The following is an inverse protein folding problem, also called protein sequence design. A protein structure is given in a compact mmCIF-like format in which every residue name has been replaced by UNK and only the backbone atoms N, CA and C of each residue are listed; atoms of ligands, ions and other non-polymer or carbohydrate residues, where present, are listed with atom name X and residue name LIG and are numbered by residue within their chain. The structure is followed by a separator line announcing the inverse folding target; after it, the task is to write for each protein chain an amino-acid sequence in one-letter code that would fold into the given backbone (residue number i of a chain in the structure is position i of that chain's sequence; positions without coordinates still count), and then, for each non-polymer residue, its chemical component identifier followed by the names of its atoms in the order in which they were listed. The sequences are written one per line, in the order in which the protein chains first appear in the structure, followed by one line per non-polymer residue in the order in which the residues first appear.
data_IF_171469937287
#
_entry.id   IF_171469937287
#
_cell.length_a   1.000
_cell.length_b   1.000
_cell.length_c   1.000
_cell.angle_alpha   90.00
_cell.angle_beta   90.00
_cell.angle_gamma   90.00
#
_symmetry.space_group_name_H-M   'P 1'
#
loop_
_entity.id
_entity.type
_entity.pdbx_description
1 polymer ?
#
# COMPACT_ATOMS: atom_id res chain seq x y z
N UNK A 1 6.70 -14.70 6.01
CA UNK A 1 7.44 -13.60 6.44
C UNK A 1 6.85 -12.82 5.30
N UNK A 2 6.18 -11.92 5.16
CA UNK A 2 5.16 -11.35 3.97
C UNK A 2 6.42 -9.92 3.98
N UNK A 3 6.80 -10.14 2.63
CA UNK A 3 7.49 -9.01 2.56
C UNK A 3 6.93 -7.71 1.76
N UNK A 4 7.20 -6.60 1.78
CA UNK A 4 6.63 -5.26 0.98
C UNK A 4 7.83 -4.44 0.38
N UNK A 5 7.63 -3.64 -0.48
CA UNK A 5 8.08 -2.81 -0.72
C UNK A 5 7.57 -1.07 -1.36
N UNK A 6 8.11 -0.13 -0.43
CA UNK A 6 7.26 1.03 -1.09
C UNK A 6 8.14 1.95 -1.97
N UNK A 7 7.29 2.48 -3.43
CA UNK A 7 7.97 2.74 -4.57
C UNK A 7 7.07 4.24 -4.22
N UNK A 8 7.98 5.43 -4.50
CA UNK A 8 7.49 6.64 -4.61
C UNK A 8 7.92 7.17 -5.53
N UNK A 9 7.54 7.93 -6.75
CA UNK A 9 8.27 8.54 -8.34
C UNK A 9 8.89 9.64 -7.80
N UNK A 10 9.89 10.18 -8.02
CA UNK A 10 10.31 11.91 -7.89
C UNK A 10 9.45 12.83 -8.34
N UNK A 11 8.16 12.91 -9.10
CA UNK A 11 6.87 13.54 -9.47
C UNK A 11 5.86 13.94 -8.13
N UNK A 12 6.07 12.89 -7.34
CA UNK A 12 5.81 13.10 -5.69
C UNK A 12 6.36 14.00 -4.73
N UNK A 13 6.99 14.85 -5.74
CA UNK A 13 7.67 16.21 -4.88
C UNK A 13 9.03 16.05 -3.62
N UNK A 14 9.01 16.41 -3.07
CA UNK A 14 10.82 16.71 -2.14
C UNK A 14 10.82 15.43 -1.52
N UNK A 15 11.93 15.17 -1.47
CA UNK A 15 12.22 13.96 -0.63
C UNK A 15 11.55 13.84 0.74
N UNK A 16 11.61 14.99 2.06
CA UNK A 16 10.55 14.98 2.74
C UNK A 16 9.19 14.74 2.36
N UNK A 17 8.47 15.11 1.50
CA UNK A 17 7.08 14.89 1.54
C UNK A 17 6.88 12.93 0.81
N UNK A 18 8.06 12.46 -0.20
CA UNK A 18 7.76 11.50 -0.35
C UNK A 18 8.69 10.17 0.53
N UNK A 19 9.09 10.77 1.81
CA UNK A 19 9.81 9.88 3.35
C UNK A 19 8.28 10.12 4.34
N UNK A 20 7.31 11.01 4.12
CA UNK A 20 6.50 11.08 4.97
C UNK A 20 5.33 10.24 4.17
N UNK A 21 5.24 10.41 3.32
CA UNK A 21 4.05 9.55 2.65
C UNK A 21 4.32 7.86 2.55
N UNK A 22 5.62 7.83 2.28
CA UNK A 22 6.25 6.15 2.49
C UNK A 22 5.82 5.38 4.37
N UNK A 23 6.26 6.75 5.45
CA UNK A 23 6.15 6.13 6.70
C UNK A 23 4.56 6.42 6.49
N UNK A 24 3.36 7.09 6.07
CA UNK A 24 2.10 6.69 6.57
C UNK A 24 1.44 5.57 5.96
N UNK A 25 2.33 5.23 4.49
CA UNK A 25 1.58 3.72 3.92
C UNK A 25 2.41 2.64 4.93
N UNK A 26 3.64 2.67 4.95
CA UNK A 26 4.05 1.84 6.35
C UNK A 26 2.70 1.87 7.76
N UNK A 27 2.38 2.67 7.86
CA UNK A 27 1.56 2.29 9.13
C UNK A 27 0.13 2.23 9.33
N UNK A 28 -0.06 2.28 7.65
CA UNK A 28 -1.40 1.89 7.36
C UNK A 28 -1.61 -0.15 6.98
N UNK A 29 0.10 0.05 6.20
CA UNK A 29 0.05 -1.49 6.01
C UNK A 29 0.90 -2.58 7.33
N UNK A 30 0.96 -1.66 8.85
CA UNK A 30 1.24 -2.79 9.34
C UNK A 30 -0.26 -3.84 9.90
N UNK A 31 -0.98 -3.53 10.23
CA UNK A 31 -1.93 -4.53 10.70
C UNK A 31 -2.33 -4.97 9.40
N UNK A 32 -2.17 -4.82 7.91
CA UNK A 32 -2.45 -5.49 7.05
C UNK A 32 -1.43 -7.05 6.40
N UNK A 33 -0.11 -6.94 7.43
CA UNK A 33 0.46 -7.61 7.11
C UNK A 33 0.43 -8.88 7.57
N UNK A 34 -0.15 -9.15 8.33
CA UNK A 34 -0.55 -10.90 8.91
C UNK A 34 -1.84 -11.12 8.20
N UNK A 35 -2.41 -10.83 7.56
CA UNK A 35 -3.61 -10.83 6.68
C UNK A 35 -3.40 -11.05 5.17
N UNK A 36 -1.87 -10.65 4.82
CA UNK A 36 -1.38 -10.80 3.51
C UNK A 36 -1.30 -12.38 2.99
N UNK A 37 -1.58 -13.05 2.08
CA UNK A 37 -1.14 -14.44 1.39
C UNK A 37 0.50 -14.23 1.59
N UNK A 38 0.99 -15.26 1.71
CA UNK A 38 2.62 -15.60 1.04
C UNK A 38 2.72 -14.83 0.23
N UNK A 39 2.94 -13.88 0.31
CA UNK A 39 3.07 -13.08 -1.53
C UNK A 39 3.85 -11.70 -0.79
N UNK A 40 5.02 -11.60 -2.04
CA UNK A 40 5.90 -10.22 -1.89
C UNK A 40 4.53 -9.27 -2.66
N UNK A 41 4.98 -7.74 -2.04
CA UNK A 41 3.91 -6.66 -2.55
C UNK A 41 4.68 -5.48 -3.14
N UNK A 42 4.72 -4.92 -3.80
CA UNK A 42 5.16 -3.33 -4.03
C UNK A 42 4.04 -2.12 -4.51
N UNK A 43 4.37 -1.56 -3.34
CA UNK A 43 3.35 -0.19 -3.42
C UNK A 43 3.59 0.73 -4.22
N UNK A 44 3.26 1.03 -5.44
CA UNK A 44 3.70 2.36 -5.96
C UNK A 44 2.72 3.39 -5.82
N UNK A 45 3.13 4.49 -4.73
CA UNK A 45 2.53 5.51 -4.50
C UNK A 45 2.15 6.71 -6.04
N UNK A 46 1.46 6.92 -6.29
CA UNK A 46 1.27 7.82 -7.68
C UNK A 46 0.69 8.58 -6.51
N UNK A 47 1.48 10.30 -7.74
CA UNK A 47 1.45 12.19 -7.94
C UNK A 47 -0.19 12.05 -6.93
N UNK A 48 -1.13 11.81 -7.94
CA UNK A 48 -2.33 11.79 -7.66
C UNK A 48 -3.03 11.38 -6.61
N UNK A 49 -2.31 10.76 -5.20
CA UNK A 49 -2.82 10.48 -3.71
C UNK A 49 -2.20 11.61 -3.12
N UNK A 50 -1.94 12.52 -3.28
CA UNK A 50 -1.31 13.96 -2.79
C UNK A 50 -2.53 14.49 -2.06
N UNK A 51 -3.82 14.43 -3.07
CA UNK A 51 -4.79 15.12 -2.44
C UNK A 51 -5.67 14.10 -1.70
N UNK A 52 -5.44 12.83 -1.35
CA UNK A 52 -5.88 11.93 -0.41
C UNK A 52 -5.62 12.31 1.26
N UNK A 53 -6.41 12.61 1.67
CA UNK A 53 -6.16 12.44 3.06
C UNK A 53 -5.85 10.87 3.48
N UNK A 54 -5.49 11.13 5.29
CA UNK A 54 -5.07 9.83 5.84
C UNK A 54 -6.02 8.43 5.71
N UNK A 55 -7.22 9.04 5.76
CA UNK A 55 -8.23 8.06 6.38
C UNK A 55 -8.55 7.53 4.47
N UNK A 56 -8.81 8.48 3.24
CA UNK A 56 -9.30 8.29 2.26
C UNK A 56 -7.72 6.78 1.58
N UNK A 57 -6.39 7.25 2.16
CA UNK A 57 -5.84 6.36 1.59
C UNK A 57 -5.69 4.93 2.55
N UNK A 58 -5.79 5.10 3.65
CA UNK A 58 -6.37 3.82 4.52
C UNK A 58 -7.36 2.98 4.01
N UNK A 59 -8.75 3.49 3.34
CA UNK A 59 -9.80 2.81 2.49
C UNK A 59 -9.36 2.19 1.36
N UNK A 60 -8.73 3.15 0.55
CA UNK A 60 -8.11 2.97 -0.97
C UNK A 60 -7.38 1.69 -0.60
N UNK A 61 -6.20 2.19 0.20
CA UNK A 61 -4.91 0.77 0.16
C UNK A 61 -6.13 -0.88 1.22
N UNK A 62 -6.64 -0.67 1.78
CA UNK A 62 -7.28 -2.05 2.32
C UNK A 62 -8.15 -2.32 0.82
N UNK A 63 -8.84 -1.82 0.50
CA UNK A 63 -9.48 -2.12 -0.86
C UNK A 63 -8.52 -3.02 -1.79
N UNK A 64 -7.86 -2.19 -2.01
CA UNK A 64 -6.68 -3.17 -2.86
C UNK A 64 -6.45 -4.31 -2.54
N UNK A 65 -6.01 -4.56 -1.22
CA UNK A 65 -5.70 -5.88 -0.37
C UNK A 65 -6.27 -6.81 -0.43
N UNK A 66 -8.03 -6.24 -0.53
CA UNK A 66 -8.95 -7.44 -0.48
C UNK A 66 -8.88 -7.62 -1.85
N UNK A 67 -8.72 -6.93 -2.49
CA UNK A 67 -9.09 -7.29 -4.18
C UNK A 67 -8.11 -8.58 -4.29
N UNK A 68 -6.45 -8.47 -3.51
CA UNK A 68 -5.65 -9.19 -3.82
C UNK A 68 -6.07 -10.36 -2.88
N UNK A 69 -6.63 -10.73 -2.02
CA UNK A 69 -7.12 -11.70 -1.11
C UNK A 69 -8.51 -12.62 -1.84
N UNK A 70 -9.41 -11.74 -2.45
CA UNK A 70 -9.98 -12.45 -3.30
C UNK A 70 -9.47 -13.13 -4.41
N UNK A 71 -8.62 -12.44 -5.43
CA UNK A 71 -7.64 -13.10 -6.66
C UNK A 71 -7.19 -14.96 -5.79
N UNK A 72 -6.47 -14.27 -5.11
CA UNK A 72 -5.65 -15.70 -4.31
C UNK A 72 -6.79 -16.78 -4.09
N UNK A 73 -7.63 -16.33 -3.46
CA UNK A 73 -8.74 -17.46 -2.95
C UNK A 73 -9.35 -18.10 -4.06
N UNK A 74 -9.95 -17.27 -5.20
CA UNK A 74 -10.12 -18.01 -6.48
C UNK A 74 -9.01 -18.94 -7.81
N UNK A 75 -8.00 -18.89 -7.26
CA UNK A 75 -6.82 -19.42 -7.63
C UNK A 75 -6.89 -20.97 -6.76
N UNK A 76 -6.98 -21.15 -5.50
CA UNK A 76 -6.75 -22.49 -4.57
C UNK A 76 -8.54 -22.97 -4.46
N UNK A 77 -9.29 -22.70 -6.01
CA UNK A 77 -10.20 -23.13 -6.05
C UNK A 77 -10.52 -23.90 -7.29
#
# INVERSE_FOLDING_TARGET
NNLYAISVGKKYGSAVERNYIKRVVREIMRPILDVLPNVSVVIVVKEASKTLKFLQLKEELTELINSINQKFNIEEN
#
